data_IF_917744345691
#
_entry.id   IF_917744345691
#
_cell.length_a   1.000
_cell.length_b   1.000
_cell.length_c   1.000
_cell.angle_alpha   90.00
_cell.angle_beta   90.00
_cell.angle_gamma   90.00
#
_symmetry.space_group_name_H-M   'P 1'
#
loop_
_entity.id
_entity.type
_entity.pdbx_description
1 polymer ?
#
# COMPACT_ATOMS: atom_id res chain seq x y z
N UNK A 1 14.45 2.32 49.18
CA UNK A 1 13.81 2.33 47.39
C UNK A 1 14.50 1.43 46.61
N UNK A 2 14.27 0.63 45.76
CA UNK A 2 15.34 0.02 45.43
C UNK A 2 15.26 -0.15 44.25
N UNK A 3 15.97 0.84 42.84
CA UNK A 3 15.29 0.61 41.74
C UNK A 3 15.55 -0.64 40.98
N UNK A 4 14.22 -0.69 40.53
CA UNK A 4 14.24 -2.26 39.82
C UNK A 4 15.59 -2.58 38.64
N UNK A 5 16.14 -3.57 39.01
CA UNK A 5 17.18 -4.15 38.03
C UNK A 5 16.34 -3.98 36.48
N UNK A 6 16.50 -3.53 35.43
CA UNK A 6 16.00 -3.33 34.00
C UNK A 6 16.60 -5.31 33.34
N UNK A 7 15.73 -6.12 33.73
CA UNK A 7 15.77 -7.40 33.46
C UNK A 7 16.31 -7.06 31.87
N UNK A 8 17.69 -7.47 31.37
CA UNK A 8 18.46 -7.45 29.97
C UNK A 8 17.77 -9.29 29.35
N UNK A 9 18.06 -8.94 28.16
CA UNK A 9 17.48 -10.42 27.43
C UNK A 9 18.77 -11.05 27.81
N UNK A 10 18.94 -12.12 28.33
CA UNK A 10 19.79 -13.35 28.13
C UNK A 10 20.40 -13.69 26.37
N UNK A 11 21.66 -14.13 26.93
CA UNK A 11 21.68 -14.96 25.35
C UNK A 11 20.71 -15.62 24.80
N UNK A 12 20.41 -16.44 25.17
CA UNK A 12 18.86 -17.31 24.71
C UNK A 12 18.33 -16.39 23.90
N UNK A 13 17.41 -15.06 24.49
CA UNK A 13 16.49 -14.29 24.20
C UNK A 13 16.90 -14.04 23.24
N UNK A 14 18.41 -13.24 22.64
CA UNK A 14 18.89 -12.65 21.81
C UNK A 14 19.32 -13.53 20.48
N UNK A 15 19.37 -14.53 20.56
CA UNK A 15 19.56 -15.55 19.68
C UNK A 15 18.11 -16.23 19.41
N UNK A 16 17.01 -16.32 20.17
CA UNK A 16 15.74 -16.30 19.66
C UNK A 16 15.19 -15.30 18.78
N UNK A 17 15.36 -14.22 19.03
CA UNK A 17 15.25 -12.50 18.63
C UNK A 17 15.74 -12.86 17.22
N UNK A 18 17.00 -12.98 17.08
CA UNK A 18 18.02 -12.86 15.19
C UNK A 18 16.95 -13.69 14.77
N UNK A 19 17.04 -15.12 15.37
CA UNK A 19 15.79 -16.05 14.41
C UNK A 19 14.71 -15.74 14.00
N UNK A 20 13.64 -14.65 15.11
CA UNK A 20 12.96 -14.49 14.44
C UNK A 20 12.99 -13.40 13.33
N UNK A 21 14.06 -12.29 13.52
CA UNK A 21 14.21 -11.44 12.44
C UNK A 21 14.92 -11.95 11.27
N UNK A 22 15.46 -13.04 11.30
CA UNK A 22 15.49 -13.79 9.74
C UNK A 22 14.54 -14.43 9.33
N UNK A 23 13.62 -14.56 10.02
CA UNK A 23 12.36 -15.53 9.63
C UNK A 23 11.55 -14.38 8.86
N UNK A 24 11.57 -13.08 9.39
CA UNK A 24 10.70 -11.79 9.13
C UNK A 24 11.10 -11.30 7.69
N UNK A 25 12.95 -11.30 7.78
CA UNK A 25 13.17 -10.87 6.05
C UNK A 25 12.67 -11.97 5.19
N UNK A 26 13.11 -13.29 5.26
CA UNK A 26 12.49 -14.47 4.56
C UNK A 26 10.94 -13.91 3.87
N UNK A 27 9.70 -13.94 5.06
CA UNK A 27 8.36 -13.29 4.62
C UNK A 27 8.43 -12.50 4.19
N UNK A 28 9.49 -11.41 4.29
CA UNK A 28 9.31 -10.29 3.60
C UNK A 28 9.36 -10.15 1.97
N UNK A 29 10.35 -11.21 1.86
CA UNK A 29 10.82 -11.77 0.36
C UNK A 29 9.97 -11.95 -0.09
N UNK A 30 9.35 -12.86 0.54
CA UNK A 30 8.24 -14.33 -0.16
C UNK A 30 6.67 -13.20 -0.69
N UNK A 31 6.95 -12.15 0.62
CA UNK A 31 5.36 -11.10 0.39
C UNK A 31 5.72 -10.20 -0.88
N UNK A 32 7.00 -9.91 -1.11
CA UNK A 32 7.36 -9.50 -2.13
C UNK A 32 7.08 -9.76 -3.51
N UNK A 33 7.86 -11.66 -3.47
CA UNK A 33 7.73 -12.17 -4.92
C UNK A 33 6.05 -11.98 -5.43
N UNK A 34 4.96 -12.20 -4.67
CA UNK A 34 3.95 -12.59 -4.31
C UNK A 34 3.55 -11.00 -4.64
N UNK A 35 3.26 -9.83 -4.42
CA UNK A 35 3.20 -8.63 -4.61
C UNK A 35 3.22 -8.40 -6.01
N UNK A 36 4.56 -8.38 -6.22
CA UNK A 36 5.32 -8.39 -7.86
C UNK A 36 4.37 -9.33 -8.62
N UNK A 37 4.40 -10.16 -9.02
CA UNK A 37 3.21 -11.39 -9.38
C UNK A 37 2.21 -10.94 -9.30
N UNK A 38 1.29 -10.78 -9.03
CA UNK A 38 -0.10 -10.15 -8.94
C UNK A 38 -0.13 -9.00 -9.78
N UNK A 39 0.83 -7.86 -9.59
CA UNK A 39 1.18 -6.82 -10.74
C UNK A 39 0.88 -7.06 -11.96
N UNK A 40 2.31 -8.09 -12.28
CA UNK A 40 2.58 -8.33 -13.61
C UNK A 40 1.11 -9.31 -14.26
N UNK A 41 0.70 -9.87 -13.36
CA UNK A 41 -0.87 -10.35 -14.18
C UNK A 41 -2.13 -9.59 -14.21
N UNK A 42 -1.92 -8.79 -13.58
CA UNK A 42 -2.89 -7.41 -13.66
C UNK A 42 -2.59 -6.56 -15.15
N UNK A 43 -1.11 -6.56 -15.22
CA UNK A 43 -1.01 -5.02 -15.88
C UNK A 43 -1.03 -6.24 -17.66
N UNK A 44 -1.02 -7.36 -17.76
CA UNK A 44 -0.47 -8.17 -19.00
C UNK A 44 -2.00 -7.86 -19.81
N UNK A 45 -3.08 -8.36 -18.20
CA UNK A 45 -4.60 -8.06 -18.91
C UNK A 45 -4.92 -6.78 -19.52
N UNK A 46 -4.52 -6.01 -18.41
CA UNK A 46 -5.05 -4.48 -18.88
C UNK A 46 -4.94 -3.97 -20.69
N UNK A 47 -2.88 -4.42 -20.42
CA UNK A 47 -2.65 -4.55 -21.98
C UNK A 47 -3.62 -5.59 -22.75
N UNK A 48 -3.62 -7.14 -22.54
CA UNK A 48 -4.78 -7.26 -23.26
C UNK A 48 -6.06 -6.77 -23.80
N UNK A 49 -6.53 -6.21 -22.56
CA UNK A 49 -8.13 -5.35 -22.79
C UNK A 49 -7.82 -4.51 -23.63
N UNK A 50 -6.45 -3.02 -23.91
CA UNK A 50 -6.13 -2.34 -24.47
C UNK A 50 -6.51 -2.96 -25.99
N UNK A 51 -6.23 -3.42 -26.44
CA UNK A 51 -5.55 -4.25 -27.77
C UNK A 51 -7.12 -4.79 -28.37
N UNK A 52 -8.00 -5.07 -28.11
CA UNK A 52 -9.60 -5.81 -27.83
C UNK A 52 -9.97 -4.89 -28.43
N UNK A 53 -9.75 -3.27 -27.80
CA UNK A 53 -10.22 -2.17 -28.72
C UNK A 53 -11.93 -2.12 -28.14
N UNK A 54 -12.46 -1.01 -28.43
CA UNK A 54 -13.60 -0.03 -27.96
C UNK A 54 -15.26 -1.14 -28.04
N UNK A 55 -15.26 -1.85 -29.02
CA UNK A 55 -16.36 -2.61 -29.52
C UNK A 55 -16.22 -4.01 -28.32
N UNK A 56 -15.36 -4.31 -27.68
CA UNK A 56 -15.59 -5.98 -27.01
C UNK A 56 -14.36 -5.48 -25.42
N UNK A 57 -14.88 -4.74 -24.76
CA UNK A 57 -14.53 -4.56 -23.38
C UNK A 57 -14.73 -5.38 -22.67
N UNK A 58 -14.56 -6.45 -22.81
CA UNK A 58 -14.11 -7.37 -21.55
C UNK A 58 -13.56 -7.31 -19.96
N UNK A 59 -13.97 -7.16 -19.08
CA UNK A 59 -13.58 -6.43 -17.59
C UNK A 59 -12.30 -7.35 -17.24
N UNK A 60 -11.34 -7.21 -17.65
CA UNK A 60 -10.08 -8.19 -18.22
C UNK A 60 -9.08 -7.81 -16.62
N UNK A 61 -9.28 -6.53 -16.59
CA UNK A 61 -8.59 -6.13 -14.88
C UNK A 61 -9.47 -6.89 -14.18
N UNK A 62 -10.88 -7.10 -13.72
CA UNK A 62 -11.71 -7.88 -12.99
C UNK A 62 -11.47 -9.34 -12.81
N UNK A 63 -11.13 -9.56 -14.17
CA UNK A 63 -10.88 -11.23 -14.25
C UNK A 63 -9.69 -11.22 -13.89
N UNK A 64 -8.68 -10.56 -13.92
CA UNK A 64 -7.38 -11.03 -13.90
C UNK A 64 -7.40 -11.07 -11.88
N UNK A 65 -8.38 -9.59 -11.38
CA UNK A 65 -8.26 -9.86 -9.82
C UNK A 65 -9.12 -11.20 -9.15
N UNK A 66 -9.97 -12.01 -9.61
CA UNK A 66 -10.63 -13.06 -9.72
C UNK A 66 -9.76 -14.19 -9.61
N UNK A 67 -8.76 -14.26 -10.47
CA UNK A 67 -7.37 -15.43 -10.71
C UNK A 67 -6.54 -15.20 -9.64
N UNK A 68 -6.10 -13.96 -9.17
CA UNK A 68 -5.20 -13.89 -7.91
C UNK A 68 -6.12 -14.23 -6.92
N UNK A 69 -6.71 -13.65 -6.81
CA UNK A 69 -8.12 -14.02 -5.57
C UNK A 69 -8.14 -15.65 -4.92
N UNK A 70 -8.58 -16.11 -6.26
CA UNK A 70 -8.60 -17.69 -6.10
C UNK A 70 -7.31 -18.22 -5.90
N UNK A 71 -6.25 -18.10 -6.52
CA UNK A 71 -4.65 -18.93 -6.54
C UNK A 71 -4.57 -18.24 -5.00
N UNK A 72 -4.16 -17.37 -4.52
CA UNK A 72 -3.54 -16.88 -3.33
C UNK A 72 -4.92 -17.29 -1.88
N UNK A 73 -6.17 -17.83 -2.72
CA UNK A 73 -7.39 -17.87 -1.35
C UNK A 73 -7.26 -16.70 -0.63
N UNK A 74 -7.65 -15.31 -1.11
CA UNK A 74 -7.94 -14.50 -0.65
C UNK A 74 -9.40 -13.38 -1.04
N UNK A 75 -9.64 -12.89 -0.55
CA UNK A 75 -10.75 -11.67 -1.16
C UNK A 75 -10.11 -11.30 -2.39
N UNK A 76 -11.09 -10.78 -3.38
CA UNK A 76 -11.11 -10.50 -4.55
C UNK A 76 -10.36 -8.43 -4.28
N UNK A 77 -10.62 -7.86 -3.08
CA UNK A 77 -10.06 -6.89 -2.47
C UNK A 77 -8.80 -6.72 -2.01
N UNK A 78 -8.39 -8.09 -1.26
CA UNK A 78 -7.12 -8.61 -1.02
C UNK A 78 -6.45 -8.87 -2.42
N UNK A 79 -6.88 -9.50 -3.72
CA UNK A 79 -5.90 -9.45 -4.50
C UNK A 79 -5.30 -8.29 -5.49
N UNK A 80 -6.84 -7.35 -5.58
CA UNK A 80 -6.59 -5.83 -6.08
C UNK A 80 -5.07 -5.37 -4.86
N UNK A 81 -5.06 -5.30 -3.37
CA UNK A 81 -4.49 -4.81 -2.61
C UNK A 81 -3.57 -5.32 -3.40
N UNK A 82 -2.76 -6.08 -3.70
CA UNK A 82 -1.84 -6.88 -3.84
C UNK A 82 -1.21 -6.36 -5.32
N UNK A 83 -2.12 -6.37 -6.36
CA UNK A 83 -1.61 -5.65 -7.62
C UNK A 83 -1.33 -4.24 -7.86
N UNK A 84 -2.16 -3.07 -7.23
CA UNK A 84 -2.54 -1.91 -6.96
C UNK A 84 -0.87 -1.43 -6.46
N UNK A 85 -0.62 -2.34 -5.00
CA UNK A 85 0.76 -2.12 -4.27
C UNK A 85 1.98 -2.51 -5.29
N UNK A 86 2.05 -3.65 -6.27
CA UNK A 86 3.15 -4.10 -6.90
C UNK A 86 3.04 -3.13 -7.94
N UNK A 87 1.78 -2.55 -8.63
CA UNK A 87 2.05 -1.50 -9.74
C UNK A 87 2.86 0.32 -8.96
N UNK A 88 2.45 0.26 -7.71
CA UNK A 88 3.22 1.25 -7.32
C UNK A 88 5.14 0.90 -7.19
N UNK A 89 4.95 -0.08 -6.76
CA UNK A 89 6.19 -0.57 -6.45
C UNK A 89 6.93 -0.31 -7.66
N UNK A 90 6.44 -0.31 -8.89
CA UNK A 90 6.76 -0.59 -10.25
C UNK A 90 7.22 0.49 -10.58
N UNK A 91 5.94 1.20 -10.49
CA UNK A 91 5.95 2.78 -11.50
C UNK A 91 6.57 4.23 -10.89
N UNK A 92 5.65 4.01 -9.24
CA UNK A 92 6.31 5.31 -8.36
C UNK A 92 7.06 5.37 -7.77
N UNK A 93 7.34 3.99 -7.33
CA UNK A 93 7.98 4.38 -5.62
C UNK A 93 9.19 2.80 -6.40
N UNK A 94 10.50 3.06 -6.35
CA UNK A 94 11.93 1.98 -7.32
C UNK A 94 12.18 1.99 -6.10
N UNK A 95 12.50 2.76 -4.97
CA UNK A 95 13.11 2.76 -3.84
C UNK A 95 12.73 1.77 -2.60
N UNK A 96 11.13 2.07 -2.48
CA UNK A 96 10.75 0.78 -1.52
C UNK A 96 10.09 -0.19 -2.24
N UNK A 97 10.34 -0.65 -3.55
CA UNK A 97 10.50 -2.12 -4.17
C UNK A 97 12.00 -2.30 -3.72
N UNK A 98 12.78 -2.17 -3.81
CA UNK A 98 14.08 -1.99 -3.76
C UNK A 98 14.63 -3.20 -2.18
N UNK A 99 13.98 -2.10 -1.24
CA UNK A 99 14.09 -2.28 0.23
C UNK A 99 13.05 -3.19 0.60
N UNK A 100 11.80 -3.69 -0.25
CA UNK A 100 10.59 -4.66 0.20
C UNK A 100 11.32 -5.83 -0.21
N UNK A 101 11.60 -5.90 -1.61
CA UNK A 101 12.42 -6.56 -2.07
C UNK A 101 13.95 -7.94 -1.31
N UNK A 102 14.50 -6.42 -0.72
CA UNK A 102 15.72 -7.14 -0.16
C UNK A 102 15.16 -7.51 1.69
N UNK A 103 13.55 -7.90 1.62
CA UNK A 103 13.47 -8.26 3.18
C UNK A 103 13.11 -7.24 4.22
N UNK A 104 13.72 -6.28 3.69
CA UNK A 104 13.66 -4.94 5.07
C UNK A 104 12.75 -4.37 5.36
N UNK A 105 11.48 -4.70 4.78
CA UNK A 105 10.27 -3.74 5.39
C UNK A 105 8.91 -4.93 4.66
N UNK A 106 8.01 -4.79 5.89
CA UNK A 106 6.97 -6.18 5.75
C UNK A 106 6.18 -5.14 5.27
N UNK A 107 4.87 -6.31 4.56
CA UNK A 107 4.32 -6.01 3.69
C UNK A 107 2.62 -4.70 4.02
N UNK A 108 2.80 -4.61 5.31
CA UNK A 108 1.62 -3.72 6.45
C UNK A 108 2.98 -2.47 6.06
N UNK A 109 3.97 -2.09 6.58
CA UNK A 109 4.95 -0.89 5.89
C UNK A 109 4.18 -0.62 4.78
N UNK A 110 5.09 -1.68 3.58
CA UNK A 110 4.88 -1.40 2.54
C UNK A 110 3.53 -0.56 2.05
N UNK A 111 2.30 -1.35 1.90
CA UNK A 111 1.11 -0.91 1.69
C UNK A 111 0.46 0.64 2.30
N UNK A 112 1.20 0.93 3.50
CA UNK A 112 1.10 2.11 4.13
C UNK A 112 1.51 2.87 3.07
N UNK A 113 2.83 2.76 3.07
CA UNK A 113 3.50 4.09 2.11
C UNK A 113 2.94 4.31 0.46
N UNK A 114 2.63 3.10 0.05
CA UNK A 114 1.97 3.37 -1.24
C UNK A 114 0.41 4.40 -0.93
N UNK A 115 -0.52 4.04 -0.20
CA UNK A 115 -1.53 4.42 -0.01
C UNK A 115 -1.23 6.18 0.43
N UNK A 116 -0.06 6.03 1.92
CA UNK A 116 0.27 8.03 2.55
C UNK A 116 0.82 8.58 0.96
N UNK A 117 1.40 7.95 -0.10
CA UNK A 117 2.07 8.63 -0.65
C UNK A 117 1.27 8.78 -2.14
N UNK A 118 -0.34 8.21 -2.04
CA UNK A 118 -0.83 8.12 -3.33
C UNK A 118 -1.78 9.81 -3.68
N UNK A 119 -1.07 9.50 -5.04
CA UNK A 119 -1.57 11.02 -5.97
C UNK A 119 -0.79 12.02 -5.85
N UNK A 120 -0.04 12.17 -4.69
CA UNK A 120 1.34 12.66 -4.88
C UNK A 120 1.85 12.99 -6.30
N UNK A 121 2.26 14.36 -6.82
CA UNK A 121 2.88 14.56 -7.89
C UNK A 121 4.75 13.53 -7.69
N UNK A 122 4.93 13.27 -8.83
CA UNK A 122 5.80 11.97 -8.65
C UNK A 122 7.27 12.68 -8.17
N UNK A 123 7.27 14.17 -8.21
CA UNK A 123 8.78 14.81 -7.86
C UNK A 123 8.24 15.39 -6.34
N UNK A 124 7.58 14.89 -5.67
CA UNK A 124 7.34 15.24 -4.42
C UNK A 124 7.65 13.73 -3.54
N UNK A 125 6.97 13.03 -4.03
CA UNK A 125 7.13 11.50 -3.57
C UNK A 125 9.03 11.75 -4.14
N UNK A 126 9.69 11.64 -5.24
CA UNK A 126 11.00 11.30 -5.26
C UNK A 126 11.81 12.47 -4.11
N UNK A 127 11.25 13.09 -3.57
CA UNK A 127 12.21 14.14 -2.72
C UNK A 127 12.10 13.34 -1.52
N UNK A 128 10.93 12.98 -0.92
CA UNK A 128 10.79 12.48 0.16
C UNK A 128 10.70 11.26 0.33
N UNK A 129 10.94 9.79 -0.50
CA UNK A 129 11.13 8.92 -0.52
C UNK A 129 12.27 8.10 -0.01
N UNK A 130 13.37 8.64 -0.23
CA UNK A 130 14.46 8.32 0.90
C UNK A 130 13.94 8.81 2.68
N UNK A 131 13.65 10.05 3.00
CA UNK A 131 13.25 10.46 4.65
C UNK A 131 12.24 8.84 5.02
N UNK A 132 11.18 8.44 4.17
CA UNK A 132 10.00 7.82 3.96
C UNK A 132 10.38 6.69 4.77
N UNK A 133 11.59 6.08 3.54
CA UNK A 133 12.50 4.61 3.81
C UNK A 133 13.04 4.22 5.02
N UNK A 134 13.55 5.65 5.44
CA UNK A 134 14.15 5.68 7.09
C UNK A 134 13.71 5.62 7.78
N UNK A 135 12.38 6.46 7.71
CA UNK A 135 11.28 6.14 8.83
C UNK A 135 10.68 4.87 9.16
N UNK A 136 10.41 4.38 7.81
CA UNK A 136 9.54 2.83 8.08
C UNK A 136 10.88 1.52 8.56
N UNK A 137 12.03 1.68 8.35
CA UNK A 137 13.06 1.34 8.61
C UNK A 137 12.91 0.89 10.65
N UNK A 138 12.45 2.12 11.13
CA UNK A 138 12.68 1.47 12.30
C UNK A 138 11.06 1.97 13.13
N UNK A 139 9.52 2.53 12.35
CA UNK A 139 8.71 2.65 12.59
C UNK A 139 7.54 1.12 12.65
N UNK A 140 6.75 1.32 13.17
CA UNK A 140 5.65 -0.12 12.77
C UNK A 140 4.57 1.08 12.21
N UNK A 141 3.47 0.21 11.51
CA UNK A 141 2.33 0.62 10.56
C UNK A 141 1.98 2.13 10.82
N UNK A 142 1.18 1.75 12.87
CA UNK A 142 0.77 3.12 13.03
C UNK A 142 1.31 4.55 13.08
N UNK A 143 2.93 4.87 13.67
CA UNK A 143 3.48 5.73 13.63
C UNK A 143 3.69 5.76 12.90
N UNK A 144 5.06 5.20 11.36
CA UNK A 144 4.90 5.60 10.38
C UNK A 144 4.28 6.56 9.53
N UNK A 145 2.35 6.09 9.43
CA UNK A 145 1.47 7.23 9.12
C UNK A 145 1.84 8.26 9.00
N UNK A 146 2.43 8.59 10.36
CA UNK A 146 2.03 10.12 10.81
C UNK A 146 3.45 10.98 10.75
N UNK A 147 4.71 9.97 10.68
CA UNK A 147 5.79 10.51 9.94
C UNK A 147 6.27 10.79 8.74
N UNK A 148 5.25 10.05 7.51
CA UNK A 148 5.05 10.14 6.46
C UNK A 148 4.42 11.70 5.74
N UNK A 149 3.49 11.70 7.14
CA UNK A 149 2.59 12.74 7.04
C UNK A 149 3.18 14.14 7.13
N UNK A 150 4.19 13.67 8.07
CA UNK A 150 4.99 15.19 8.76
C UNK A 150 5.78 15.17 7.66
N UNK A 151 6.83 14.22 6.83
CA UNK A 151 7.72 14.71 5.76
C UNK A 151 7.21 15.70 4.83
N UNK A 152 5.91 14.90 3.93
CA UNK A 152 4.90 15.59 3.07
C UNK A 152 4.82 16.80 3.28
N UNK A 153 4.40 16.48 4.64
CA UNK A 153 3.73 18.96 4.65
C UNK A 153 5.24 19.21 4.56
N UNK A 154 5.97 19.33 5.01
CA UNK A 154 7.38 19.53 4.74
C UNK A 154 7.91 19.67 3.73
N UNK A 155 7.77 18.52 2.60
CA UNK A 155 8.85 18.78 1.55
C UNK A 155 7.09 19.68 0.04
N UNK A 156 6.31 19.30 0.54
CA UNK A 156 5.02 19.90 -0.25
C UNK A 156 3.56 20.45 0.50
N UNK A 157 3.62 21.65 1.53
CA UNK A 157 2.77 22.18 2.19
C UNK A 157 1.65 22.35 1.25
N UNK A 158 1.62 22.48 -0.44
CA UNK A 158 1.00 23.04 -0.83
C UNK A 158 -0.36 21.54 -1.29
N UNK A 159 0.48 20.74 -1.89
CA UNK A 159 -0.32 19.78 -2.28
C UNK A 159 -1.12 18.81 -1.08
N UNK A 160 -0.38 18.81 -0.18
CA UNK A 160 -0.99 18.42 1.34
C UNK A 160 -1.97 18.91 1.66
N UNK A 161 -2.20 20.30 1.76
CA UNK A 161 -3.61 21.62 1.65
C UNK A 161 -4.51 20.98 0.14
N UNK A 162 -4.27 20.94 -0.27
CA UNK A 162 -5.05 20.44 -1.94
C UNK A 162 -5.24 19.17 -1.38
N UNK A 163 -4.70 18.00 -1.10
CA UNK A 163 -5.31 17.05 -0.36
C UNK A 163 -6.39 17.00 0.16
N UNK A 164 -6.00 17.97 1.60
CA UNK A 164 -7.27 18.16 2.86
C UNK A 164 -8.81 18.34 2.30
N UNK A 165 -8.35 19.93 1.40
CA UNK A 165 -9.58 20.14 0.72
C UNK A 165 -10.50 18.91 -0.24
N UNK A 166 -9.77 18.38 -0.79
CA UNK A 166 -9.93 16.84 -1.56
C UNK A 166 -10.98 16.03 -0.74
N UNK A 167 -10.02 15.55 0.28
CA UNK A 167 -10.68 14.58 1.30
C UNK A 167 -11.83 14.92 1.69
N UNK A 168 -11.94 16.45 2.01
CA UNK A 168 -13.52 16.89 2.75
C UNK A 168 -14.55 17.01 1.76
N UNK A 169 -14.20 17.52 0.45
CA UNK A 169 -15.33 17.14 -0.80
C UNK A 169 -15.88 15.98 -0.72
N UNK A 170 -15.31 15.02 -0.43
CA UNK A 170 -15.99 13.88 -0.62
C UNK A 170 -16.63 12.44 0.34
N UNK A 171 -16.44 13.77 1.30
CA UNK A 171 -16.88 13.20 3.09
C UNK A 171 -18.36 13.22 2.91
N UNK A 172 -18.77 14.02 2.35
CA UNK A 172 -20.60 14.05 1.80
C UNK A 172 -21.28 13.53 1.24
N UNK A 173 -20.54 12.20 0.77
CA UNK A 173 -21.82 11.28 0.40
C UNK A 173 -23.27 10.70 1.00
N UNK A 174 -24.49 11.27 1.08
CA UNK A 174 -25.56 10.35 1.38
C UNK A 174 -25.95 9.53 0.98
N UNK A 175 -26.10 8.46 0.92
CA UNK A 175 -27.08 7.56 -0.19
C UNK A 175 -28.45 8.48 0.23
N UNK A 176 -29.09 8.64 -1.07
CA UNK A 176 -30.42 8.94 -0.95
C UNK A 176 -31.19 7.54 -1.07
N UNK A 177 -32.23 7.58 -0.36
CA UNK A 177 -33.02 6.12 -0.32
C UNK A 177 -33.45 6.60 -2.20
N UNK A 178 -33.66 4.87 -2.38
CA UNK A 178 -33.91 5.06 -3.41
C UNK A 178 -35.64 5.05 -3.46
N UNK A 179 -36.25 5.73 -3.80
CA UNK A 179 -37.79 5.60 -3.90
C UNK A 179 -38.30 7.18 -3.20
N UNK A 180 -37.85 8.09 -3.50
CA UNK A 180 -38.22 9.66 -4.38
C UNK A 180 -38.41 9.62 -5.78
N UNK A 181 -39.16 9.03 -6.37
CA UNK A 181 -39.01 9.56 -7.70
C UNK A 181 -40.82 9.76 -7.39
N UNK A 182 -41.11 11.10 -7.78
CA UNK A 182 -42.24 11.76 -7.23
C UNK A 182 -43.56 11.19 -7.97
N UNK A 183 -44.22 10.96 -7.48
CA UNK A 183 -45.94 10.90 -7.53
C UNK A 183 -45.90 12.10 -8.58
N UNK A 184 -46.21 12.29 -9.40
CA UNK A 184 -47.31 13.27 -9.98
C UNK A 184 -48.59 13.13 -10.23
N UNK A 185 -49.37 13.84 -8.89
CA UNK A 185 -50.64 13.75 -9.16
C UNK A 185 -51.31 14.31 -10.58
N UNK A 186 -51.98 13.94 -11.19
CA UNK A 186 -52.75 14.44 -12.12
C UNK A 186 -53.59 15.38 -11.76
#
# INVERSE_FOLDING_TARGET
MVRGESATSTETDLAILDAMATAAAFENRAAFRKVNAAAFVWDAWLERDAQLGVDDIVDCGNNALAEIAVRLGCSKTMAENFATVGMDLRLRLPLVREVFAAGMLDYARVSKICRATCGFRQATVDAAVRDIVAAAASLSPGPLGAAIDQILTRIAPEEVAERRIEATRFRKLRKRRDGDLGVSKR
#
